data_IF_393177668110
#
_entry.id   IF_393177668110
#
_cell.length_a   1.000
_cell.length_b   1.000
_cell.length_c   1.000
_cell.angle_alpha   90.00
_cell.angle_beta   90.00
_cell.angle_gamma   90.00
#
_symmetry.space_group_name_H-M   'P 1'
#
loop_
_entity.id
_entity.type
_entity.pdbx_description
1 polymer ?
#
# COMPACT_ATOMS: atom_id res chain seq x y z
N UNK A 1 63.04 -40.33 -43.89
CA UNK A 1 61.72 -39.18 -44.68
C UNK A 1 60.94 -38.33 -44.04
N UNK A 2 61.47 -37.14 -43.45
CA UNK A 2 62.24 -36.07 -43.92
C UNK A 2 61.19 -34.92 -44.05
N UNK A 3 61.47 -33.81 -43.24
CA UNK A 3 61.40 -32.39 -43.45
C UNK A 3 60.18 -31.80 -43.42
N UNK A 4 59.43 -30.71 -42.81
CA UNK A 4 60.04 -29.78 -41.99
C UNK A 4 58.76 -28.98 -41.51
N UNK A 5 59.23 -27.76 -40.52
CA UNK A 5 59.04 -26.61 -39.64
C UNK A 5 57.90 -25.57 -39.98
N UNK A 6 57.27 -25.43 -39.39
CA UNK A 6 57.05 -24.52 -38.21
C UNK A 6 56.26 -23.05 -38.58
N UNK A 7 55.89 -22.83 -37.55
CA UNK A 7 56.50 -21.42 -36.89
C UNK A 7 55.22 -20.78 -35.49
N UNK A 8 55.93 -20.85 -34.40
CA UNK A 8 55.27 -20.04 -33.05
C UNK A 8 55.12 -18.66 -33.51
N UNK A 9 53.84 -18.42 -32.86
CA UNK A 9 53.41 -16.93 -32.49
C UNK A 9 52.80 -16.35 -31.24
N UNK A 10 53.83 -16.11 -30.24
CA UNK A 10 53.46 -15.46 -28.36
C UNK A 10 53.30 -14.34 -29.15
N UNK A 11 52.38 -13.39 -28.32
CA UNK A 11 52.36 -12.08 -28.06
C UNK A 11 51.59 -12.06 -26.58
N UNK A 12 52.34 -11.67 -26.04
CA UNK A 12 51.79 -10.71 -24.88
C UNK A 12 51.88 -9.39 -25.11
N UNK A 13 50.34 -8.72 -24.71
CA UNK A 13 50.13 -7.75 -24.04
C UNK A 13 48.71 -7.53 -23.11
N UNK A 14 49.09 -7.01 -21.70
CA UNK A 14 48.98 -5.97 -21.00
C UNK A 14 47.42 -5.98 -20.93
N UNK A 15 47.08 -6.06 -19.81
CA UNK A 15 46.22 -5.46 -18.62
C UNK A 15 45.67 -3.94 -18.87
N UNK A 16 44.08 -4.46 -18.92
CA UNK A 16 43.52 -2.93 -17.99
C UNK A 16 42.05 -3.57 -17.57
N UNK A 17 41.75 -3.85 -16.27
CA UNK A 17 40.57 -3.63 -15.93
C UNK A 17 39.91 -2.52 -16.03
N UNK A 18 38.49 -2.57 -15.82
CA UNK A 18 37.68 -1.80 -15.52
C UNK A 18 36.13 -1.82 -16.30
N UNK A 19 35.45 -2.01 -14.72
CA UNK A 19 33.72 -1.48 -14.32
C UNK A 19 32.93 -2.59 -15.41
N UNK A 20 32.28 -3.26 -14.81
CA UNK A 20 30.62 -3.65 -14.40
C UNK A 20 30.18 -2.10 -14.51
N UNK A 21 29.61 -1.15 -15.84
CA UNK A 21 28.82 -0.21 -15.36
C UNK A 21 27.02 -0.86 -15.76
N UNK A 22 26.05 -0.75 -14.96
CA UNK A 22 24.42 -1.16 -14.96
C UNK A 22 23.63 -0.76 -16.40
N UNK A 23 23.09 -1.60 -16.77
CA UNK A 23 22.39 -1.74 -18.19
C UNK A 23 21.16 0.14 -17.83
N UNK A 24 21.64 0.59 -18.50
CA UNK A 24 20.42 1.99 -18.73
C UNK A 24 19.62 1.27 -19.84
N UNK A 25 17.72 1.91 -19.21
CA UNK A 25 17.11 1.33 -19.91
C UNK A 25 16.53 1.74 -21.21
N UNK A 26 16.72 1.19 -21.79
CA UNK A 26 16.54 1.60 -23.58
C UNK A 26 15.06 1.87 -23.62
N UNK A 27 14.98 3.41 -24.09
CA UNK A 27 13.42 4.15 -24.07
C UNK A 27 13.98 3.97 -25.57
N UNK A 28 13.27 3.01 -26.78
CA UNK A 28 13.41 3.79 -28.00
C UNK A 28 12.16 3.42 -28.66
N UNK A 29 11.95 4.41 -28.85
CA UNK A 29 10.23 4.89 -29.69
C UNK A 29 9.70 3.65 -30.69
N UNK A 30 8.77 2.88 -30.40
CA UNK A 30 7.94 2.51 -31.48
C UNK A 30 7.27 3.03 -32.77
N UNK A 31 8.63 2.95 -33.95
CA UNK A 31 7.79 3.30 -35.18
C UNK A 31 7.36 1.62 -35.91
N UNK A 32 6.43 2.24 -36.39
CA UNK A 32 5.36 1.60 -36.81
C UNK A 32 6.30 0.43 -38.06
N UNK A 33 5.90 -1.10 -38.04
CA UNK A 33 5.97 -2.06 -38.85
C UNK A 33 4.83 -2.61 -38.98
N UNK A 34 4.54 -3.32 -39.93
CA UNK A 34 3.29 -4.25 -40.44
C UNK A 34 3.23 -5.95 -39.93
N UNK A 35 4.29 -6.11 -38.83
CA UNK A 35 4.07 -7.62 -38.40
C UNK A 35 4.91 -7.29 -36.73
N UNK A 36 4.33 -6.20 -36.04
CA UNK A 36 4.35 -6.10 -34.61
C UNK A 36 3.47 -7.28 -33.57
N UNK A 37 4.06 -8.15 -33.08
CA UNK A 37 3.39 -9.35 -32.38
C UNK A 37 2.83 -8.53 -31.28
N UNK A 38 1.15 -8.54 -31.24
CA UNK A 38 0.60 -7.67 -30.42
C UNK A 38 1.04 -8.97 -28.96
N UNK A 39 1.82 -8.06 -27.60
CA UNK A 39 1.67 -9.06 -26.58
C UNK A 39 0.31 -9.39 -26.21
N UNK A 40 0.73 -10.87 -25.50
CA UNK A 40 -0.82 -11.01 -25.03
C UNK A 40 -1.57 -10.03 -23.59
N UNK A 41 -2.77 -10.34 -23.63
CA UNK A 41 -3.16 -9.25 -22.44
C UNK A 41 -3.09 -9.82 -20.94
N UNK A 42 -2.35 -10.74 -20.88
CA UNK A 42 -1.93 -10.89 -19.58
C UNK A 42 -0.64 -10.54 -19.36
N UNK A 43 0.33 -10.29 -20.66
CA UNK A 43 1.43 -9.78 -20.59
C UNK A 43 1.18 -8.24 -20.37
N UNK A 44 0.27 -7.19 -20.95
CA UNK A 44 0.16 -6.39 -20.90
C UNK A 44 -0.17 -5.58 -19.59
N UNK A 45 -0.83 -6.58 -18.86
CA UNK A 45 -1.59 -6.49 -17.51
C UNK A 45 -0.19 -6.34 -16.36
N UNK A 46 0.76 -7.29 -16.58
CA UNK A 46 2.04 -7.13 -15.84
C UNK A 46 3.07 -6.33 -16.14
N UNK A 47 3.31 -5.84 -17.14
CA UNK A 47 4.09 -4.73 -17.68
C UNK A 47 3.60 -3.17 -17.77
N UNK A 48 2.58 -2.79 -17.37
CA UNK A 48 1.45 -1.89 -16.84
C UNK A 48 0.80 -1.99 -15.48
N UNK A 49 1.69 -2.62 -14.08
CA UNK A 49 1.11 -2.02 -13.24
C UNK A 49 1.34 -0.52 -12.69
N UNK A 50 0.41 0.31 -13.39
CA UNK A 50 0.54 1.96 -12.56
C UNK A 50 0.60 2.10 -11.65
N UNK A 51 1.36 1.94 -10.93
CA UNK A 51 1.74 2.06 -9.53
C UNK A 51 1.23 3.61 -8.82
N UNK A 52 -0.21 3.31 -8.92
CA UNK A 52 -1.16 4.29 -8.06
C UNK A 52 -0.19 4.55 -6.63
N UNK A 53 -0.93 5.43 -6.48
CA UNK A 53 0.38 5.74 -5.08
C UNK A 53 -1.13 6.08 -4.22
N UNK A 54 -1.51 5.18 -3.67
CA UNK A 54 -3.16 4.92 -3.09
C UNK A 54 -2.57 4.93 -1.75
N UNK A 55 -3.25 5.87 -1.06
CA UNK A 55 -3.45 6.34 0.36
C UNK A 55 -4.23 5.53 0.82
N UNK A 56 -4.27 5.61 2.46
CA UNK A 56 -5.71 5.45 3.33
C UNK A 56 -5.58 6.31 4.33
N UNK A 57 -6.53 6.92 4.87
CA UNK A 57 -6.86 8.28 5.52
C UNK A 57 -7.85 7.46 6.61
N UNK A 58 -8.00 7.99 7.68
CA UNK A 58 -8.67 7.55 8.82
C UNK A 58 -8.99 8.96 9.66
N UNK A 59 -10.57 9.97 8.86
CA UNK A 59 -10.74 11.39 9.12
C UNK A 59 -11.71 10.36 10.40
N UNK A 60 -11.99 11.54 10.97
CA UNK A 60 -12.75 11.86 12.06
C UNK A 60 -13.13 13.37 12.75
N UNK A 61 -14.66 13.70 13.15
CA UNK A 61 -14.69 15.21 13.29
C UNK A 61 -13.83 15.75 14.47
N UNK A 62 -13.08 16.79 14.83
CA UNK A 62 -12.42 17.13 15.70
C UNK A 62 -12.31 16.71 17.15
N UNK A 63 -13.76 16.58 17.95
CA UNK A 63 -14.26 16.15 18.99
C UNK A 63 -14.30 14.64 19.39
N UNK A 64 -13.76 13.86 18.14
CA UNK A 64 -13.27 12.44 17.99
C UNK A 64 -12.57 12.20 19.28
N UNK A 65 -12.90 10.87 19.85
CA UNK A 65 -11.60 10.20 20.75
C UNK A 65 -10.59 9.51 19.97
N UNK A 66 -9.82 9.55 20.42
CA UNK A 66 -8.76 8.59 19.49
C UNK A 66 -9.14 6.87 19.45
N UNK A 67 -9.59 6.83 20.92
CA UNK A 67 -10.42 5.08 20.83
C UNK A 67 -11.16 5.38 19.38
N UNK A 68 -12.35 6.28 19.21
CA UNK A 68 -13.11 5.81 17.91
C UNK A 68 -12.17 5.84 16.72
N UNK A 69 -11.62 6.97 17.07
CA UNK A 69 -10.21 6.64 15.50
C UNK A 69 -10.03 5.30 15.45
N UNK A 70 -9.37 4.98 16.44
CA UNK A 70 -8.44 4.02 16.03
C UNK A 70 -9.81 2.61 15.91
N UNK A 71 -11.04 2.81 16.39
CA UNK A 71 -11.62 1.59 16.43
C UNK A 71 -12.31 1.43 14.67
N UNK A 72 -12.21 2.97 13.81
CA UNK A 72 -12.35 2.76 12.27
C UNK A 72 -11.39 2.15 11.86
N UNK A 73 -9.60 2.21 11.98
CA UNK A 73 -8.70 1.33 11.81
C UNK A 73 -9.05 -0.17 12.14
N UNK A 74 -9.03 -0.54 13.46
CA UNK A 74 -9.35 -1.76 13.75
C UNK A 74 -10.83 -2.53 12.88
N UNK A 75 -11.55 -1.73 12.34
CA UNK A 75 -13.30 -2.48 11.70
C UNK A 75 -12.22 -2.82 10.13
N UNK A 76 -11.60 -1.96 9.76
CA UNK A 76 -10.73 -1.93 8.30
C UNK A 76 -9.58 -3.16 8.07
N UNK A 77 -8.88 -3.19 9.39
CA UNK A 77 -7.81 -4.32 9.79
C UNK A 77 -8.64 -5.41 9.80
N UNK A 78 -9.62 -5.43 10.58
CA UNK A 78 -10.79 -6.89 10.63
C UNK A 78 -10.96 -7.24 9.33
N UNK A 79 -11.38 -6.35 7.99
CA UNK A 79 -11.82 -6.90 7.03
C UNK A 79 -10.82 -7.67 5.90
N UNK A 80 -9.56 -6.74 6.14
CA UNK A 80 -8.33 -7.59 5.55
C UNK A 80 -7.76 -8.46 6.24
N UNK A 81 -7.79 -8.78 7.61
CA UNK A 81 -7.82 -9.72 8.14
C UNK A 81 -8.71 -11.43 7.71
N UNK A 82 -10.03 -10.77 7.73
CA UNK A 82 -11.02 -12.04 6.52
C UNK A 82 -10.57 -12.20 5.57
N UNK A 83 -9.82 -11.39 4.73
CA UNK A 83 -9.61 -11.54 3.38
C UNK A 83 -8.31 -12.29 3.56
N UNK A 84 -7.48 -12.24 4.60
CA UNK A 84 -6.73 -13.11 4.86
C UNK A 84 -6.30 -14.54 5.38
N UNK A 85 -8.21 -15.27 5.13
CA UNK A 85 -8.39 -16.53 5.85
C UNK A 85 -8.15 -16.42 7.84
N UNK A 86 -8.33 -14.81 7.95
CA UNK A 86 -8.46 -15.05 9.76
C UNK A 86 -9.35 -14.50 10.03
N UNK A 87 -9.65 -14.89 11.68
CA UNK A 87 -10.75 -14.96 12.65
C UNK A 87 -10.50 -13.28 13.91
N UNK A 88 -10.97 -12.35 14.23
CA UNK A 88 -10.30 -11.91 15.39
C UNK A 88 -10.75 -12.62 16.25
N UNK A 89 -10.24 -13.37 17.56
CA UNK A 89 -10.73 -13.80 18.47
C UNK A 89 -11.09 -12.63 19.82
N UNK A 90 -9.88 -12.37 20.16
CA UNK A 90 -10.26 -11.18 21.41
C UNK A 90 -9.84 -9.50 21.18
N UNK A 91 -10.37 -8.68 21.38
CA UNK A 91 -9.81 -7.02 21.12
C UNK A 91 -9.06 -7.07 22.70
N UNK A 92 -7.90 -7.50 22.34
CA UNK A 92 -6.50 -7.69 23.77
C UNK A 92 -6.35 -6.56 24.40
N UNK A 93 -6.72 -6.27 26.10
CA UNK A 93 -5.98 -6.09 27.28
C UNK A 93 -5.91 -7.07 28.04
N UNK A 94 -5.17 -8.02 27.66
CA UNK A 94 -4.92 -8.86 28.65
C UNK A 94 -4.13 -8.85 29.93
N UNK A 95 -4.02 -9.20 30.91
CA UNK A 95 -3.21 -8.91 31.89
C UNK A 95 -1.14 -8.83 31.04
N UNK A 96 -1.20 -7.81 31.12
CA UNK A 96 0.97 -7.81 30.62
C UNK A 96 0.66 -7.50 29.05
N UNK A 97 -0.50 -7.60 28.19
CA UNK A 97 -0.23 -7.31 27.00
C UNK A 97 -1.42 -6.15 26.47
N UNK A 98 -0.67 -4.91 25.77
CA UNK A 98 -1.19 -4.32 24.99
C UNK A 98 -1.24 -4.69 23.46
N UNK A 99 -1.72 -5.10 22.92
CA UNK A 99 -2.10 -5.09 21.34
C UNK A 99 -3.41 -4.92 21.16
N UNK A 100 -3.43 -4.48 19.82
CA UNK A 100 -5.22 -3.81 19.55
C UNK A 100 -6.20 -5.37 18.98
N UNK A 101 -5.59 -6.70 18.62
CA UNK A 101 -6.93 -7.61 18.15
C UNK A 101 -5.38 -8.71 18.29
N UNK A 102 -6.10 -9.83 18.65
CA UNK A 102 -5.39 -11.29 18.94
C UNK A 102 -6.11 -11.96 17.55
N UNK A 103 -5.62 -12.51 17.04
CA UNK A 103 -6.42 -12.98 15.78
C UNK A 103 -5.95 -14.84 15.57
N UNK A 104 -6.45 -15.86 15.16
CA UNK A 104 -6.57 -16.86 14.31
C UNK A 104 -6.64 -17.03 13.05
N UNK A 105 -6.01 -18.10 12.11
CA UNK A 105 -6.47 -18.45 11.23
C UNK A 105 -7.54 -19.34 11.29
N UNK A 106 -8.31 -19.46 9.48
CA UNK A 106 -9.91 -20.23 10.08
C UNK A 106 -9.38 -21.48 10.51
N UNK A 107 -8.30 -22.21 10.27
CA UNK A 107 -8.04 -23.45 10.29
C UNK A 107 -6.95 -24.23 12.07
N UNK A 108 -7.33 -22.78 12.29
CA UNK A 108 -6.19 -22.71 13.82
C UNK A 108 -5.25 -22.94 13.72
N UNK A 109 -4.21 -23.07 12.80
CA UNK A 109 -3.05 -23.59 12.45
C UNK A 109 -2.12 -21.95 12.87
N UNK A 110 -2.41 -20.94 13.28
CA UNK A 110 -1.67 -19.65 13.55
C UNK A 110 -2.37 -18.57 14.21
N UNK A 111 -1.59 -18.17 15.20
CA UNK A 111 -2.08 -17.20 15.98
C UNK A 111 -1.30 -16.03 15.49
N UNK A 112 -2.18 -14.74 16.10
CA UNK A 112 -1.33 -13.78 15.39
C UNK A 112 -1.86 -12.19 16.21
N UNK A 113 -0.70 -11.46 16.57
CA UNK A 113 -0.68 -10.10 17.20
C UNK A 113 -0.93 -9.03 16.35
N UNK A 114 -1.97 -8.41 16.15
CA UNK A 114 -2.14 -7.10 15.33
C UNK A 114 -1.88 -6.05 16.19
N UNK A 115 -1.28 -4.96 15.72
CA UNK A 115 -1.04 -3.61 16.20
C UNK A 115 -1.60 -2.68 14.61
N UNK A 116 -2.77 -2.03 15.24
CA UNK A 116 -3.21 -0.71 14.43
C UNK A 116 -2.48 0.42 14.97
N UNK A 117 -2.34 1.29 13.88
CA UNK A 117 -1.64 2.83 13.79
C UNK A 117 -2.90 3.43 12.76
N UNK A 118 -3.68 4.55 13.02
CA UNK A 118 -4.45 5.39 12.38
C UNK A 118 -3.91 6.79 12.47
N UNK A 119 -2.73 7.01 11.95
CA UNK A 119 -2.38 8.55 12.50
C UNK A 119 -1.11 9.23 11.19
N UNK A 120 -1.93 10.20 11.47
CA UNK A 120 -0.58 11.10 10.30
C UNK A 120 0.88 11.12 10.48
N UNK A 121 1.12 11.62 11.43
CA UNK A 121 2.66 11.35 12.33
C UNK A 121 3.24 9.86 11.43
N UNK A 122 4.40 10.19 11.39
CA UNK A 122 5.10 8.80 10.90
C UNK A 122 5.41 7.85 12.02
N UNK A 123 4.82 6.58 11.69
CA UNK A 123 5.07 5.41 12.74
C UNK A 123 6.83 5.49 13.20
N UNK A 124 6.31 5.22 14.51
CA UNK A 124 7.96 4.93 15.81
C UNK A 124 8.07 3.78 15.38
N UNK A 125 9.21 3.40 15.95
CA UNK A 125 10.11 2.14 16.16
C UNK A 125 9.36 1.05 17.03
N UNK A 126 9.57 2.02 17.87
CA UNK A 126 9.21 1.60 19.08
C UNK A 126 7.94 0.44 19.00
N UNK A 127 6.69 1.17 18.38
CA UNK A 127 5.28 -0.07 18.19
C UNK A 127 6.04 -1.05 17.61
N UNK A 128 7.00 -0.95 16.99
CA UNK A 128 7.79 -2.78 16.26
C UNK A 128 8.08 -3.33 17.27
N UNK A 129 8.78 -2.89 17.98
CA UNK A 129 9.54 -3.57 19.15
C UNK A 129 8.89 -3.76 20.49
N UNK A 130 7.40 -2.79 20.50
CA UNK A 130 6.91 -3.48 21.72
C UNK A 130 5.86 -5.32 20.95
N UNK A 131 5.47 -4.95 19.80
CA UNK A 131 4.65 -5.98 19.33
C UNK A 131 5.65 -7.24 18.92
N UNK A 132 7.00 -7.04 18.96
CA UNK A 132 7.94 -7.89 18.90
C UNK A 132 8.22 -8.54 20.65
N UNK A 133 8.35 -7.69 21.32
CA UNK A 133 8.27 -8.31 22.59
C UNK A 133 7.26 -9.15 22.95
N UNK A 134 5.77 -8.98 22.74
CA UNK A 134 4.74 -9.16 22.55
C UNK A 134 4.80 -10.63 22.48
N UNK A 135 5.61 -10.86 21.08
CA UNK A 135 5.49 -12.24 20.53
C UNK A 135 6.46 -13.11 21.49
N UNK A 136 7.95 -12.69 22.12
CA UNK A 136 8.70 -13.40 22.82
C UNK A 136 7.86 -13.67 24.21
N UNK A 137 7.36 -12.96 24.73
CA UNK A 137 6.58 -13.46 25.92
C UNK A 137 4.88 -13.97 25.72
N UNK A 138 4.49 -14.41 24.81
CA UNK A 138 3.13 -15.01 24.54
C UNK A 138 3.66 -15.77 23.46
N UNK A 139 2.68 -16.94 23.45
CA UNK A 139 2.11 -17.77 22.70
C UNK A 139 1.54 -17.17 21.26
N UNK A 140 2.10 -16.50 20.34
CA UNK A 140 1.63 -16.17 19.47
C UNK A 140 2.42 -15.80 17.94
N UNK A 141 2.33 -16.67 16.85
CA UNK A 141 3.31 -17.00 16.04
C UNK A 141 4.30 -15.72 15.18
N UNK A 142 3.49 -14.63 14.98
CA UNK A 142 3.72 -13.98 14.32
C UNK A 142 2.71 -12.48 14.31
N UNK A 143 3.78 -11.05 14.50
CA UNK A 143 2.99 -9.91 14.72
C UNK A 143 2.41 -9.13 13.68
N UNK A 144 1.24 -9.13 13.06
CA UNK A 144 0.98 -7.84 11.88
C UNK A 144 0.85 -6.71 12.59
N UNK A 145 1.70 -5.54 11.87
CA UNK A 145 1.53 -4.12 11.83
C UNK A 145 0.57 -3.72 10.51
N UNK A 146 -0.76 -2.84 11.17
CA UNK A 146 -1.40 -2.29 10.18
C UNK A 146 -1.53 -0.84 10.53
N UNK A 147 -1.07 -0.11 9.12
CA UNK A 147 -0.58 1.73 9.68
C UNK A 147 -1.39 2.01 8.56
N UNK A 148 -2.11 3.11 8.48
CA UNK A 148 -1.99 3.92 6.95
C UNK A 148 -1.12 5.04 7.08
N UNK A 149 -0.43 5.62 8.38
CA UNK A 149 0.90 6.64 7.82
C UNK A 149 2.15 6.13 7.67
N UNK A 150 3.16 7.20 7.03
CA UNK A 150 4.14 6.56 6.42
C UNK A 150 5.18 6.20 7.42
N UNK A 151 6.16 5.55 7.28
CA UNK A 151 7.10 5.00 8.45
C UNK A 151 8.27 5.86 8.86
N UNK A 152 8.63 5.95 10.09
CA UNK A 152 9.67 7.10 10.30
C UNK A 152 10.86 6.65 10.09
N UNK A 153 11.94 7.49 10.04
CA UNK A 153 13.07 6.56 9.61
C UNK A 153 13.75 5.54 10.52
N UNK A 154 13.60 5.28 11.78
CA UNK A 154 13.94 4.71 12.42
C UNK A 154 13.02 3.33 11.85
N UNK A 155 11.87 3.71 12.06
CA UNK A 155 11.22 2.15 11.72
C UNK A 155 11.41 1.71 10.52
N UNK A 156 11.86 2.02 9.36
CA UNK A 156 12.09 1.86 8.16
C UNK A 156 13.57 1.31 8.37
N UNK A 157 14.52 1.37 9.14
CA UNK A 157 15.61 1.17 9.42
C UNK A 157 15.95 0.03 9.82
N UNK A 158 14.70 -0.15 11.01
CA UNK A 158 14.49 -1.14 11.54
C UNK A 158 13.63 -2.23 11.07
N UNK A 159 12.80 -2.19 10.40
CA UNK A 159 12.22 -2.87 9.00
C UNK A 159 13.06 -3.59 7.88
N UNK A 160 14.08 -2.82 7.42
CA UNK A 160 14.81 -3.22 6.65
C UNK A 160 15.95 -4.18 7.26
N UNK A 161 16.43 -3.66 8.62
CA UNK A 161 17.29 -4.80 9.28
C UNK A 161 16.42 -6.46 9.67
N UNK A 162 15.20 -6.06 10.38
CA UNK A 162 14.11 -7.39 9.60
C UNK A 162 14.44 -8.32 8.81
N UNK A 163 14.03 -7.35 7.59
CA UNK A 163 13.92 -8.31 6.56
C UNK A 163 15.05 -8.79 5.95
N UNK A 164 16.71 -8.72 6.50
CA UNK A 164 17.37 -9.16 6.44
C UNK A 164 17.55 -10.76 7.40
N UNK A 165 16.90 -10.56 8.24
CA UNK A 165 17.13 -12.03 9.16
C UNK A 165 16.65 -12.93 8.02
N UNK A 166 17.16 -14.52 9.05
CA UNK A 166 16.90 -15.56 8.55
C UNK A 166 15.30 -15.70 8.50
N UNK A 167 14.67 -16.35 8.03
CA UNK A 167 13.01 -16.80 7.28
C UNK A 167 12.42 -17.08 8.30
N UNK A 168 12.40 -17.64 9.98
CA UNK A 168 12.13 -17.78 10.66
C UNK A 168 11.74 -17.00 11.49
N UNK A 169 12.94 -15.98 11.36
CA UNK A 169 12.76 -14.30 12.57
C UNK A 169 11.73 -13.81 11.67
N UNK A 170 12.38 -13.41 10.20
CA UNK A 170 11.52 -12.49 9.68
C UNK A 170 9.67 -12.74 9.30
N UNK A 171 9.39 -14.02 9.24
CA UNK A 171 8.11 -14.44 9.09
C UNK A 171 7.31 -13.73 10.19
N UNK A 172 7.68 -13.71 11.70
CA UNK A 172 7.27 -13.38 12.72
C UNK A 172 7.02 -11.91 12.95
N UNK A 173 7.46 -11.09 11.99
CA UNK A 173 6.72 -9.69 11.71
C UNK A 173 5.87 -9.64 10.43
N UNK A 174 5.03 -8.96 10.58
CA UNK A 174 4.25 -8.40 8.95
C UNK A 174 4.11 -7.02 9.32
N UNK A 175 3.80 -6.47 8.02
CA UNK A 175 3.40 -5.27 7.82
C UNK A 175 2.55 -4.92 6.91
N UNK A 176 1.99 -4.26 6.65
CA UNK A 176 1.25 -3.80 5.58
C UNK A 176 0.91 -2.36 5.17
N UNK A 177 0.90 -2.31 3.16
CA UNK A 177 0.97 -0.72 3.32
C UNK A 177 -0.28 -0.54 3.07
N UNK A 178 -0.40 0.47 2.33
CA UNK A 178 -2.00 1.04 1.61
C UNK A 178 -2.31 0.38 0.57
N UNK A 179 -1.37 0.16 -0.36
CA UNK A 179 -1.63 -0.54 -1.58
C UNK A 179 -2.05 -2.47 -1.06
N UNK A 180 -1.32 -2.88 -0.04
CA UNK A 180 -1.29 -3.79 -0.16
C UNK A 180 -3.19 -4.46 0.77
N UNK A 181 -3.34 -3.04 1.56
CA UNK A 181 -4.30 -3.20 2.46
C UNK A 181 -5.54 -3.12 1.38
N UNK A 182 -5.43 -2.29 0.28
CA UNK A 182 -6.66 -2.20 -0.84
C UNK A 182 -6.86 -2.76 -1.54
N UNK A 183 -5.68 -3.44 -1.90
CA UNK A 183 -5.66 -5.09 -3.02
C UNK A 183 -6.35 -6.15 -2.27
N UNK A 184 -5.90 -6.29 -1.16
CA UNK A 184 -6.43 -7.42 -0.70
C UNK A 184 -8.44 -7.35 -0.63
N UNK A 185 -8.67 -5.65 -0.19
CA UNK A 185 -9.97 -5.71 0.23
C UNK A 185 -10.49 -5.35 -1.41
N UNK A 186 -10.23 -5.28 -2.33
CA UNK A 186 -10.43 -5.32 -3.89
C UNK A 186 -10.77 -6.63 -3.93
N UNK A 187 -9.35 -7.56 -4.03
CA UNK A 187 -10.00 -8.96 -4.41
C UNK A 187 -10.74 -9.80 -4.01
N UNK A 188 -10.98 -9.43 -2.95
CA UNK A 188 -12.65 -9.85 -1.61
C UNK A 188 -13.94 -9.10 -2.08
N UNK A 189 -14.01 -8.01 -3.14
CA UNK A 189 -14.88 -7.47 -3.56
C UNK A 189 -15.76 -6.76 -2.25
N UNK A 190 -14.85 -6.24 -1.26
CA UNK A 190 -14.90 -5.50 -0.13
C UNK A 190 -15.16 -4.25 -0.69
N UNK A 191 -14.50 -3.58 -1.16
CA UNK A 191 -14.52 -2.10 -1.87
C UNK A 191 -14.29 -2.43 -3.34
N UNK A 192 -14.66 -1.18 -4.23
CA UNK A 192 -14.51 -0.91 -5.28
C UNK A 192 -12.71 -0.73 -5.64
N UNK A 193 -12.34 -1.21 -7.31
CA UNK A 193 -11.28 -1.33 -7.40
C UNK A 193 -10.94 0.36 -8.03
N UNK A 194 -9.95 1.12 -7.66
CA UNK A 194 -9.78 2.34 -7.46
C UNK A 194 -9.41 3.02 -9.34
N UNK A 195 -8.97 2.02 -9.90
CA UNK A 195 -9.30 2.38 -11.34
C UNK A 195 -10.25 2.52 -11.67
N UNK A 196 -11.33 2.10 -11.66
CA UNK A 196 -12.79 2.40 -11.98
C UNK A 196 -13.32 3.95 -11.57
N UNK A 197 -12.85 4.58 -10.17
CA UNK A 197 -13.21 5.97 -10.22
C UNK A 197 -11.71 7.01 -10.39
N UNK A 198 -10.99 6.14 -10.95
CA UNK A 198 -9.97 7.33 -11.68
C UNK A 198 -10.39 7.69 -13.14
N UNK A 199 -10.87 5.86 -13.99
CA UNK A 199 -11.65 6.44 -15.21
C UNK A 199 -12.62 7.26 -15.16
N UNK A 200 -13.48 7.32 -14.33
CA UNK A 200 -14.77 8.14 -14.19
C UNK A 200 -14.31 9.60 -13.69
N UNK A 201 -13.42 9.78 -13.31
CA UNK A 201 -13.01 10.73 -12.49
C UNK A 201 -12.52 11.62 -13.58
N UNK A 202 -11.86 11.36 -14.72
CA UNK A 202 -11.31 12.32 -15.85
C UNK A 202 -10.55 13.02 -15.68
N UNK A 203 -9.83 13.06 -14.28
CA UNK A 203 -8.51 13.30 -13.56
C UNK A 203 -7.18 12.69 -13.91
N UNK A 204 -6.03 13.76 -14.39
CA UNK A 204 -4.87 13.47 -14.48
C UNK A 204 -4.31 12.93 -13.14
N UNK A 205 -4.82 12.22 -12.19
CA UNK A 205 -4.24 11.85 -10.90
C UNK A 205 -4.27 10.33 -10.97
N UNK A 206 -2.87 9.95 -10.14
CA UNK A 206 -2.63 8.31 -10.14
C UNK A 206 -2.39 8.31 -8.57
N UNK A 207 -2.83 9.22 -7.83
CA UNK A 207 -3.09 9.36 -6.07
C UNK A 207 -4.82 9.38 -5.30
N UNK A 208 -5.73 8.21 -5.82
CA UNK A 208 -6.84 8.24 -5.48
C UNK A 208 -6.21 7.93 -3.88
N UNK A 209 -7.32 8.22 -2.60
CA UNK A 209 -7.45 8.27 -1.45
C UNK A 209 -8.63 7.53 -0.90
N UNK A 210 -8.11 6.50 -0.22
CA UNK A 210 -9.40 6.07 0.54
C UNK A 210 -9.55 6.47 2.20
N UNK A 211 -10.81 7.27 1.95
CA UNK A 211 -11.05 7.94 3.01
C UNK A 211 -11.90 6.90 4.10
N UNK A 212 -11.40 6.75 5.39
CA UNK A 212 -12.52 5.82 6.15
C UNK A 212 -12.96 6.54 7.50
N UNK A 213 -14.16 7.03 7.33
CA UNK A 213 -14.95 7.46 8.20
C UNK A 213 -16.38 7.28 8.94
N UNK A 214 -16.65 7.94 10.18
CA UNK A 214 -17.59 7.67 10.75
C UNK A 214 -18.87 8.12 9.82
N UNK A 215 -18.81 9.45 9.04
CA UNK A 215 -19.58 9.07 7.92
C UNK A 215 -19.73 8.16 6.45
N UNK A 216 -18.74 7.54 6.45
CA UNK A 216 -18.63 6.51 5.90
C UNK A 216 -17.63 6.33 5.09
N UNK A 217 -16.74 5.44 4.32
CA UNK A 217 -15.71 4.92 3.42
C UNK A 217 -15.87 5.43 1.87
N UNK A 218 -15.10 5.68 1.40
CA UNK A 218 -15.51 6.81 0.31
C UNK A 218 -13.75 6.90 -0.28
N UNK A 219 -13.84 6.83 -2.02
CA UNK A 219 -12.63 6.89 -2.78
C UNK A 219 -12.92 8.71 -2.89
N UNK A 220 -12.05 9.05 -2.44
CA UNK A 220 -11.50 10.43 -2.84
C UNK A 220 -10.32 10.98 -3.90
N UNK A 221 -11.25 11.42 -4.93
CA UNK A 221 -9.94 11.78 -6.13
C UNK A 221 -9.86 13.55 -6.29
N UNK A 222 -8.50 13.46 -5.99
CA UNK A 222 -8.38 15.11 -6.48
C UNK A 222 -8.30 15.43 -7.97
N UNK A 223 -8.87 16.33 -8.44
CA UNK A 223 -9.24 16.74 -9.64
C UNK A 223 -7.80 17.52 -10.08
N UNK A 224 -7.13 17.19 -10.96
CA UNK A 224 -5.51 17.52 -11.52
C UNK A 224 -6.37 17.73 -13.11
N UNK A 225 -6.39 19.82 -13.55
CA UNK A 225 -6.38 20.07 -14.73
C UNK A 225 -5.30 19.16 -15.56
N UNK A 226 -5.68 19.32 -16.79
CA UNK A 226 -4.30 18.30 -17.73
C UNK A 226 -3.61 19.06 -18.45
N UNK A 227 -3.62 20.65 -17.74
CA UNK A 227 -2.29 21.43 -17.84
C UNK A 227 -1.68 21.86 -16.55
N UNK A 228 -1.65 20.77 -15.89
CA UNK A 228 -0.96 20.65 -14.67
C UNK A 228 -1.65 21.36 -13.43
N UNK A 229 -1.16 21.22 -12.28
CA UNK A 229 -1.40 22.49 -11.21
C UNK A 229 -1.50 21.69 -9.71
N UNK A 230 -2.01 22.26 -8.59
CA UNK A 230 -2.46 22.02 -7.85
C UNK A 230 -4.22 21.86 -7.58
N UNK A 231 -4.43 20.24 -7.41
CA UNK A 231 -5.70 20.41 -7.03
C UNK A 231 -6.46 21.63 -6.28
N UNK A 232 -7.84 21.88 -6.83
CA UNK A 232 -8.13 22.49 -5.71
C UNK A 232 -9.73 22.32 -5.66
N UNK A 233 -10.11 21.00 -6.20
CA UNK A 233 -11.47 19.98 -6.32
C UNK A 233 -10.94 19.36 -5.96
N UNK A 234 -11.87 18.29 -5.28
CA UNK A 234 -12.07 16.45 -5.46
C UNK A 234 -13.73 15.78 -5.55
N UNK A 235 -13.27 14.87 -6.12
CA UNK A 235 -14.72 14.26 -6.60
C UNK A 235 -14.69 12.85 -5.08
N UNK A 236 -15.98 12.80 -4.87
CA UNK A 236 -15.78 11.57 -4.09
C UNK A 236 -16.65 10.54 -4.80
N UNK A 237 -16.46 9.15 -4.30
CA UNK A 237 -17.25 8.13 -4.84
C UNK A 237 -17.44 7.16 -3.82
N UNK A 238 -18.27 6.60 -3.84
CA UNK A 238 -18.40 4.92 -2.56
C UNK A 238 -17.13 4.10 -2.54
N UNK A 239 -16.62 3.80 -1.66
CA UNK A 239 -15.67 2.81 -1.43
C UNK A 239 -16.14 1.63 -2.39
N UNK A 240 -18.12 0.79 -1.68
CA UNK A 240 -18.27 -0.20 -2.33
C UNK A 240 -18.42 -0.03 -3.27
N UNK A 241 -19.35 0.88 -3.93
CA UNK A 241 -20.13 0.79 -5.53
C UNK A 241 -18.92 0.72 -6.55
N UNK A 242 -18.01 2.29 -6.28
CA UNK A 242 -17.43 2.87 -7.42
C UNK A 242 -18.33 4.37 -8.15
N UNK A 243 -19.38 3.85 -7.19
CA UNK A 243 -20.43 5.39 -8.05
C UNK A 243 -20.36 6.42 -7.18
N UNK A 244 -20.06 7.84 -8.04
CA UNK A 244 -19.92 8.89 -7.61
C UNK A 244 -21.49 9.55 -6.54
N UNK A 245 -20.64 10.28 -5.55
CA UNK A 245 -21.56 10.46 -4.25
C UNK A 245 -22.15 12.26 -4.82
N UNK A 246 -23.63 12.27 -4.60
CA UNK A 246 -24.44 13.01 -5.36
C UNK A 246 -25.40 13.67 -4.18
N UNK A 247 -24.83 14.02 -3.52
CA UNK A 247 -25.65 14.22 -2.28
C UNK A 247 -24.40 15.49 -1.14
N UNK A 248 -24.39 16.61 -1.51
CA UNK A 248 -24.19 17.56 -0.52
C UNK A 248 -23.82 17.52 0.75
N UNK A 249 -24.60 17.00 0.96
CA UNK A 249 -25.20 16.31 2.55
C UNK A 249 -23.70 15.75 3.26
N UNK A 250 -23.34 14.56 2.46
CA UNK A 250 -22.79 13.60 3.01
C UNK A 250 -20.95 14.62 2.63
N UNK A 251 -21.29 15.65 1.39
CA UNK A 251 -20.01 16.32 0.93
C UNK A 251 -19.85 17.02 1.91
N UNK A 252 -20.77 17.78 2.85
CA UNK A 252 -20.71 18.78 3.37
C UNK A 252 -19.92 17.56 5.37
N UNK A 253 -21.10 16.86 5.54
CA UNK A 253 -20.34 15.60 6.56
C UNK A 253 -18.49 15.16 6.33
N UNK A 254 -18.41 14.96 4.88
CA UNK A 254 -16.62 15.00 4.74
C UNK A 254 -16.13 15.68 5.60
N UNK A 255 -16.50 17.30 5.19
CA UNK A 255 -15.18 18.04 5.54
C UNK A 255 -15.71 18.88 6.58
N UNK A 256 -16.78 18.84 7.49
CA UNK A 256 -16.50 18.79 8.80
C UNK A 256 -15.53 17.39 9.61
N UNK A 257 -15.26 16.21 9.11
CA UNK A 257 -14.29 16.17 9.31
C UNK A 257 -12.42 16.30 9.48
N UNK A 258 -11.14 15.72 10.05
CA UNK A 258 -10.23 16.27 9.99
C UNK A 258 -9.58 16.20 8.50
N UNK A 259 -10.39 15.37 7.51
CA UNK A 259 -9.67 14.91 6.43
C UNK A 259 -8.64 15.94 5.85
N UNK A 260 -7.91 14.95 5.15
CA UNK A 260 -6.61 16.23 4.49
C UNK A 260 -7.44 17.09 3.13
N UNK A 261 -8.65 16.56 2.25
CA UNK A 261 -9.14 17.16 1.57
C UNK A 261 -10.60 18.16 2.08
N UNK A 262 -10.60 18.05 3.60
CA UNK A 262 -11.75 19.54 3.95
C UNK A 262 -10.86 20.78 3.71
N UNK A 263 -9.75 21.40 3.34
CA UNK A 263 -9.67 22.32 2.72
C UNK A 263 -9.90 22.71 0.80
N UNK A 264 -10.33 21.23 0.38
CA UNK A 264 -10.57 21.65 -0.82
C UNK A 264 -11.75 21.32 -1.31
N UNK A 265 -12.27 22.06 -2.25
CA UNK A 265 -13.76 22.25 -2.74
C UNK A 265 -14.49 21.07 -2.81
N UNK A 266 -15.23 19.76 -2.46
CA UNK A 266 -15.41 18.91 -3.04
C UNK A 266 -16.77 18.95 -3.97
N UNK A 267 -16.92 18.53 -4.89
CA UNK A 267 -17.79 18.91 -5.80
C UNK A 267 -18.67 17.40 -6.27
N UNK A 268 -19.84 17.84 -6.52
CA UNK A 268 -20.47 17.06 -7.37
C UNK A 268 -19.95 16.42 -8.71
N UNK A 269 -20.34 15.38 -9.38
CA UNK A 269 -18.96 14.76 -11.01
C UNK A 269 -19.99 16.16 -12.05
N UNK A 270 -21.44 16.97 -12.02
CA UNK A 270 -21.79 17.79 -12.83
C UNK A 270 -21.01 18.73 -12.53
N UNK A 271 -20.23 19.13 -11.51
CA UNK A 271 -19.77 20.80 -10.94
C UNK A 271 -18.21 20.66 -11.28
N UNK A 272 -18.00 19.78 -12.47
CA UNK A 272 -16.55 19.74 -12.89
C UNK A 272 -16.47 21.19 -14.03
#
# INVERSE_FOLDING_TARGET
MGRQRGQVFILHSSVNSVKNEDPTPLFHYYRGGANAIMPRRSEVSEIMEYKMNIAIEVAVRPSTSSTERGRLLQNLANRLLKAQQYRVVDEVRLTGIEVDLLCEAFDGTEKIFVECKAWREALKADAFTKLLGNLELHDADSGWMIATGPLGKDAKGLLEKWKNKPRERRRRLRTFTATEIVRALTDTATICDPSVVLRESESETDAPLLLISDVGEYWVVPVVPATGGVARQALVYSAKSGEPINDYGVLSDIKETDCTFSDLQLILPGDK
#
